data_IF_414266803115
#
_entry.id   IF_414266803115
#
_cell.length_a   1.000
_cell.length_b   1.000
_cell.length_c   1.000
_cell.angle_alpha   90.00
_cell.angle_beta   90.00
_cell.angle_gamma   90.00
#
_symmetry.space_group_name_H-M   'P 1'
#
loop_
_entity.id
_entity.type
_entity.pdbx_description
1 polymer ?
#
# COMPACT_ATOMS: atom_id res chain seq x y z
N UNK A 1 23.62 -26.91 -5.83
CA UNK A 1 23.37 -26.54 -5.30
C UNK A 1 22.82 -26.26 -5.86
N UNK A 2 22.23 -25.67 -5.97
CA UNK A 2 21.94 -25.23 -5.85
C UNK A 2 21.60 -24.42 -5.61
N UNK A 3 20.90 -24.54 -6.48
CA UNK A 3 19.83 -24.04 -6.12
C UNK A 3 20.35 -22.80 -5.38
N UNK A 4 21.34 -22.65 -4.79
CA UNK A 4 21.57 -20.84 -4.42
C UNK A 4 21.64 -20.33 -5.60
N UNK A 5 22.19 -20.54 -6.64
CA UNK A 5 21.72 -19.64 -7.83
C UNK A 5 20.77 -18.59 -7.86
N UNK A 6 19.27 -20.31 -8.00
CA UNK A 6 17.88 -19.36 -8.16
C UNK A 6 17.46 -18.69 -7.06
N UNK A 7 17.94 -19.25 -5.14
CA UNK A 7 17.63 -18.11 -4.64
C UNK A 7 18.24 -16.75 -4.85
N UNK A 8 19.49 -16.90 -5.27
CA UNK A 8 19.89 -15.25 -5.08
C UNK A 8 19.12 -14.54 -6.56
N UNK A 9 19.04 -15.47 -7.38
CA UNK A 9 18.08 -14.44 -8.29
C UNK A 9 16.87 -13.56 -8.27
N UNK A 10 16.05 -14.78 -6.86
CA UNK A 10 15.04 -14.58 -6.62
C UNK A 10 15.32 -13.34 -5.89
N UNK A 11 16.11 -13.26 -4.77
CA UNK A 11 16.61 -12.31 -4.09
C UNK A 11 17.28 -11.32 -4.45
N UNK A 12 18.00 -10.98 -5.57
CA UNK A 12 18.84 -9.97 -5.71
C UNK A 12 18.32 -8.72 -5.16
N UNK A 13 19.71 -8.21 -4.63
CA UNK A 13 19.94 -7.08 -3.85
C UNK A 13 18.77 -5.75 -4.68
N UNK A 14 18.09 -4.27 -3.92
CA UNK A 14 17.32 -3.84 -4.56
C UNK A 14 18.37 -2.79 -5.01
N UNK A 15 18.11 -1.84 -6.38
CA UNK A 15 18.35 -0.70 -6.80
C UNK A 15 18.61 0.01 -5.56
N UNK A 16 19.04 0.39 -4.84
CA UNK A 16 19.24 1.52 -3.99
C UNK A 16 19.53 2.62 -4.25
N UNK A 17 19.51 3.64 -6.23
CA UNK A 17 19.99 4.38 -7.06
C UNK A 17 18.48 4.91 -7.35
N UNK A 18 17.51 3.90 -6.98
CA UNK A 18 16.15 4.42 -7.46
C UNK A 18 15.44 4.84 -6.63
N UNK A 19 13.98 5.66 -6.75
CA UNK A 19 13.15 5.50 -5.68
C UNK A 19 12.59 4.29 -5.73
N UNK A 20 11.32 4.06 -4.89
CA UNK A 20 10.92 2.78 -4.65
C UNK A 20 9.67 3.18 -5.68
N UNK A 21 8.97 4.25 -6.33
CA UNK A 21 8.39 4.53 -7.09
C UNK A 21 8.92 4.23 -8.40
N UNK A 22 9.93 4.04 -8.44
CA UNK A 22 10.85 3.89 -9.55
C UNK A 22 10.50 2.23 -9.67
N UNK A 23 10.79 1.44 -8.83
CA UNK A 23 10.99 0.43 -8.79
C UNK A 23 9.72 -0.29 -8.74
N UNK A 24 8.78 0.31 -8.09
CA UNK A 24 7.20 0.34 -9.01
C UNK A 24 6.65 -0.11 -10.28
N UNK A 25 7.70 0.77 -11.04
CA UNK A 25 7.12 0.98 -11.97
C UNK A 25 6.76 2.05 -12.82
N UNK A 26 6.58 3.08 -11.74
CA UNK A 26 5.83 4.80 -11.70
C UNK A 26 4.46 4.67 -11.90
N UNK A 27 4.00 5.47 -12.24
CA UNK A 27 3.13 5.68 -11.94
C UNK A 27 1.95 4.56 -12.35
N UNK A 28 1.95 4.24 -13.60
CA UNK A 28 1.39 2.80 -13.90
C UNK A 28 1.45 1.48 -13.03
N UNK A 29 2.54 1.79 -12.38
CA UNK A 29 2.41 0.36 -11.61
C UNK A 29 2.30 0.49 -10.48
N UNK A 30 2.42 2.11 -9.48
CA UNK A 30 1.33 2.61 -8.59
C UNK A 30 -0.11 2.45 -8.46
N UNK A 31 0.18 2.72 -9.88
CA UNK A 31 -2.23 2.49 -10.07
C UNK A 31 -2.30 0.97 -10.26
N UNK A 32 -1.62 0.39 -10.61
CA UNK A 32 -1.91 -1.24 -10.71
C UNK A 32 -1.78 -2.05 -9.37
N UNK A 33 -1.17 -0.95 -8.21
CA UNK A 33 -1.12 -1.62 -7.30
C UNK A 33 -2.24 -1.06 -5.99
N UNK A 34 -2.55 0.06 -6.40
CA UNK A 34 -3.82 0.71 -5.75
C UNK A 34 -5.34 0.08 -6.22
N UNK A 35 -5.65 -0.20 -7.76
CA UNK A 35 -6.50 -0.97 -8.25
C UNK A 35 -6.77 -2.49 -7.77
N UNK A 36 -5.34 -3.17 -7.28
CA UNK A 36 -5.55 -4.71 -7.31
C UNK A 36 -5.98 -4.44 -5.46
N UNK A 37 -5.34 -3.20 -4.83
CA UNK A 37 -5.41 -3.48 -3.26
C UNK A 37 -7.40 -3.03 -3.00
N UNK A 38 -7.86 -2.17 -3.92
CA UNK A 38 -8.82 -2.16 -3.49
C UNK A 38 -10.20 -3.50 -4.11
N UNK A 39 -9.76 -3.90 -5.34
CA UNK A 39 -10.25 -4.88 -5.65
C UNK A 39 -10.51 -6.14 -5.30
N UNK A 40 -9.76 -6.17 -4.32
CA UNK A 40 -9.19 -7.47 -2.98
C UNK A 40 -10.14 -6.65 -1.92
N UNK A 41 -9.99 -5.64 -1.49
CA UNK A 41 -10.73 -5.28 -0.61
C UNK A 41 -12.31 -5.38 -0.53
N UNK A 42 -13.24 -5.24 -1.69
CA UNK A 42 -14.24 -5.13 -2.30
C UNK A 42 -14.64 -6.60 -2.20
N UNK A 43 -13.97 -7.29 -2.78
CA UNK A 43 -14.02 -9.08 -3.21
C UNK A 43 -13.74 -10.23 -2.14
N UNK A 44 -13.16 -9.68 -1.35
CA UNK A 44 -12.46 -10.91 -0.66
C UNK A 44 -13.00 -10.81 0.70
N UNK A 45 -13.85 -11.51 1.36
CA UNK A 45 -13.98 -12.26 2.84
C UNK A 45 -13.58 -11.17 4.05
N UNK A 46 -12.42 -11.88 4.00
CA UNK A 46 -11.12 -11.42 4.65
C UNK A 46 -10.72 -10.29 5.07
N UNK A 47 -11.27 -9.17 4.18
CA UNK A 47 -11.12 -7.47 4.26
C UNK A 47 -12.17 -7.12 4.51
N UNK A 48 -13.51 -7.44 5.36
CA UNK A 48 -14.97 -7.22 5.24
C UNK A 48 -14.97 -5.85 6.56
N UNK A 49 -13.90 -5.79 7.29
CA UNK A 49 -13.96 -4.86 8.19
C UNK A 49 -13.11 -4.01 7.54
N UNK A 50 -12.26 -3.79 7.15
CA UNK A 50 -11.81 -3.12 6.41
C UNK A 50 -12.62 -2.10 5.50
N UNK A 51 -13.39 -2.93 4.71
CA UNK A 51 -13.82 -2.39 3.32
C UNK A 51 -15.42 -1.79 4.33
N UNK A 52 -16.03 -2.22 5.19
CA UNK A 52 -16.99 -1.41 6.08
C UNK A 52 -16.80 0.14 6.48
N UNK A 53 -15.33 0.18 6.78
CA UNK A 53 -15.09 1.84 6.96
C UNK A 53 -14.95 2.65 5.55
N UNK A 54 -15.13 2.11 4.30
CA UNK A 54 -15.69 2.72 3.19
C UNK A 54 -16.88 2.92 3.17
N UNK A 55 -17.18 3.89 2.16
CA UNK A 55 -18.14 4.38 2.20
C UNK A 55 -19.05 3.30 0.38
N UNK A 56 -20.16 3.13 0.12
CA UNK A 56 -20.96 2.41 -1.24
C UNK A 56 -19.56 2.41 -2.18
N UNK A 57 -19.25 3.45 -2.73
CA UNK A 57 -17.90 3.25 -3.86
C UNK A 57 -16.83 3.68 -3.17
N UNK A 58 -16.09 2.78 -3.74
CA UNK A 58 -14.00 3.50 -3.53
C UNK A 58 -13.59 4.34 -4.45
N UNK A 59 -14.31 4.41 -5.62
CA UNK A 59 -13.79 5.35 -6.88
C UNK A 59 -12.85 6.63 -6.50
N UNK A 60 -13.42 7.08 -5.01
CA UNK A 60 -12.78 8.84 -4.37
C UNK A 60 -11.51 7.90 -3.81
N UNK A 61 -11.24 7.14 -3.06
CA UNK A 61 -10.45 6.18 -2.07
C UNK A 61 -9.34 5.66 -2.55
N UNK A 62 -9.69 5.28 -4.43
CA UNK A 62 -8.25 5.00 -5.19
C UNK A 62 -8.03 5.59 -5.46
N UNK A 63 -8.77 6.84 -6.39
CA UNK A 63 -7.71 8.14 -6.71
C UNK A 63 -6.54 8.87 -5.73
N UNK A 64 -7.49 8.59 -4.21
CA UNK A 64 -6.76 9.52 -3.28
C UNK A 64 -5.73 8.38 -2.66
N UNK A 65 -5.58 7.22 -2.61
CA UNK A 65 -4.56 6.52 -2.32
C UNK A 65 -3.41 6.65 -3.47
N UNK A 66 -3.79 6.38 -4.63
CA UNK A 66 -2.88 6.26 -5.80
C UNK A 66 -2.10 7.92 -5.56
N UNK A 67 -2.96 9.25 -5.31
CA UNK A 67 -2.10 10.45 -5.39
C UNK A 67 -1.06 10.44 -4.18
N UNK A 68 -1.39 9.80 -2.97
CA UNK A 68 -0.55 9.95 -1.62
C UNK A 68 0.75 8.96 -2.24
N UNK A 69 0.28 8.15 -2.42
CA UNK A 69 1.09 6.81 -2.46
C UNK A 69 2.43 7.17 -3.35
N UNK A 70 2.04 7.35 -4.34
CA UNK A 70 3.36 8.58 -5.41
C UNK A 70 4.07 8.88 -4.74
N UNK A 71 3.67 9.87 -3.69
CA UNK A 71 4.79 10.90 -2.58
C UNK A 71 5.24 10.52 -1.86
N UNK A 72 4.50 9.06 -0.91
CA UNK A 72 4.94 8.21 -0.60
C UNK A 72 6.31 7.35 -0.87
N UNK A 73 6.26 7.06 -1.91
CA UNK A 73 7.22 6.17 -2.93
C UNK A 73 8.59 7.22 -3.57
N UNK A 74 8.35 8.36 -3.14
CA UNK A 74 9.65 9.41 -3.72
C UNK A 74 9.10 9.92 -4.99
N UNK A 75 8.02 9.59 -5.45
CA UNK A 75 7.42 10.14 -6.79
C UNK A 75 6.47 11.30 -6.52
N UNK A 76 5.90 11.72 -7.78
CA UNK A 76 5.26 13.48 -7.59
C UNK A 76 4.05 13.31 -6.77
N UNK A 77 4.02 14.96 -5.82
CA UNK A 77 3.59 15.09 -5.08
C UNK A 77 2.03 15.25 -4.99
N UNK A 78 1.89 14.58 -5.79
CA UNK A 78 0.08 14.96 -6.33
C UNK A 78 -0.98 14.95 -4.98
N UNK A 79 -0.63 14.28 -4.15
CA UNK A 79 -1.96 14.20 -2.83
C UNK A 79 -1.20 15.96 -2.27
N UNK A 80 -0.11 16.61 -1.79
CA UNK A 80 -0.02 17.36 -1.68
C UNK A 80 -0.67 18.36 -2.34
N UNK A 81 -0.58 18.40 -3.44
CA UNK A 81 -0.85 19.77 -4.46
C UNK A 81 -2.31 20.05 -4.88
N UNK A 82 -2.74 18.83 -4.40
CA UNK A 82 -4.71 19.01 -4.56
C UNK A 82 -5.20 19.20 -2.85
N UNK A 83 -4.50 18.39 -1.95
CA UNK A 83 -4.79 18.66 -0.70
C UNK A 83 -4.09 18.99 0.62
N UNK A 84 -2.96 19.67 0.22
CA UNK A 84 -2.29 20.27 1.17
C UNK A 84 -1.77 18.69 2.03
N UNK A 85 -1.12 19.43 3.21
CA UNK A 85 0.01 17.95 3.80
C UNK A 85 -1.27 16.91 4.10
N UNK A 86 -0.95 15.84 3.81
CA UNK A 86 -1.61 14.75 4.11
C UNK A 86 -2.39 14.50 5.60
N UNK A 87 -1.77 15.39 6.44
CA UNK A 87 -2.47 14.81 7.79
C UNK A 87 -3.38 13.46 8.20
N UNK A 88 -2.54 12.71 7.57
CA UNK A 88 -3.40 10.88 7.70
C UNK A 88 -4.10 10.93 9.11
N UNK A 89 -3.35 11.01 10.39
CA UNK A 89 -3.99 10.61 11.73
C UNK A 89 -5.18 11.12 11.65
N UNK A 90 -5.45 12.52 11.12
CA UNK A 90 -6.80 13.87 11.66
C UNK A 90 -7.82 13.36 10.70
N UNK A 91 -7.48 13.13 9.50
CA UNK A 91 -8.35 12.60 8.37
C UNK A 91 -9.05 11.38 8.46
N UNK A 92 -7.90 10.44 9.46
CA UNK A 92 -8.68 9.17 9.88
C UNK A 92 -9.59 8.93 11.00
N UNK A 93 -9.43 10.17 12.27
CA UNK A 93 -10.61 10.27 12.90
C UNK A 93 -11.54 9.88 12.68
N UNK A 94 -12.59 10.29 11.82
CA UNK A 94 -14.17 9.91 11.90
C UNK A 94 -14.24 8.52 11.67
N UNK A 95 -13.21 7.90 11.07
CA UNK A 95 -13.33 6.30 11.33
C UNK A 95 -12.63 5.38 12.30
N UNK A 96 -13.67 4.52 12.54
CA UNK A 96 -13.38 3.75 13.68
C UNK A 96 -12.04 2.77 12.97
N UNK A 97 -11.23 2.55 13.77
CA UNK A 97 -9.74 2.29 13.20
C UNK A 97 -9.41 0.95 14.57
N UNK A 98 -9.12 0.11 14.59
CA UNK A 98 -8.48 -0.93 15.19
C UNK A 98 -7.73 -1.60 15.35
N UNK A 99 -7.47 -2.80 15.69
CA UNK A 99 -6.01 -3.48 15.66
C UNK A 99 -6.95 -4.44 14.41
N UNK A 100 -8.47 -4.87 14.16
CA UNK A 100 -8.56 -5.54 13.32
C UNK A 100 -8.34 -4.80 11.98
N UNK A 101 -8.85 -3.38 11.45
CA UNK A 101 -8.74 -2.44 10.25
C UNK A 101 -7.65 -2.99 9.79
N UNK A 102 -6.40 -2.22 11.11
CA UNK A 102 -5.09 -2.30 10.57
C UNK A 102 -4.27 -3.32 10.28
N UNK A 103 -5.16 -4.46 10.93
CA UNK A 103 -4.37 -5.76 10.26
C UNK A 103 -4.58 -6.43 8.89
N UNK A 104 -6.28 -6.05 9.02
CA UNK A 104 -6.69 -6.17 7.43
C UNK A 104 -6.44 -5.56 6.42
N UNK A 105 -5.54 -4.02 6.38
CA UNK A 105 -5.59 -3.13 5.68
C UNK A 105 -3.87 -3.65 5.18
N UNK A 106 -3.19 -3.92 6.34
CA UNK A 106 -1.91 -4.47 6.18
C UNK A 106 -1.65 -5.92 5.44
N UNK A 107 -2.17 -6.47 5.68
CA UNK A 107 -2.25 -8.18 4.98
C UNK A 107 -3.34 -7.91 3.03
N UNK A 108 -4.32 -6.67 3.20
CA UNK A 108 -4.37 -7.07 1.96
C UNK A 108 -3.60 -5.89 0.69
N UNK A 109 -2.54 -5.28 1.50
CA UNK A 109 -1.67 -4.51 0.84
C UNK A 109 -0.68 -5.15 0.25
N UNK A 110 -0.09 -6.13 1.51
CA UNK A 110 0.48 -7.57 0.99
C UNK A 110 0.09 -8.15 -0.02
N UNK A 111 -1.19 -9.04 0.11
CA UNK A 111 -1.39 -9.61 -1.20
C UNK A 111 -1.47 -8.50 -2.53
N UNK A 112 -1.94 -7.52 -2.53
CA UNK A 112 -2.01 -6.97 -4.00
C UNK A 112 -0.34 -6.83 -4.27
N UNK A 113 0.46 -6.53 -3.31
CA UNK A 113 1.84 -6.37 -4.07
C UNK A 113 2.07 -7.82 -4.44
N UNK A 114 1.72 -9.11 -3.84
CA UNK A 114 2.04 -9.81 -4.06
C UNK A 114 1.42 -10.69 -5.71
N UNK A 115 0.76 -10.17 -6.02
CA UNK A 115 -0.15 -10.33 -7.34
C UNK A 115 0.20 -9.56 -8.35
N UNK A 116 1.02 -8.35 -7.59
CA UNK A 116 1.41 -8.10 -8.83
C UNK A 116 2.84 -8.06 -9.31
N UNK A 117 3.56 -8.77 -8.17
CA UNK A 117 4.41 -9.39 -8.95
C UNK A 117 5.66 -8.38 -8.05
N UNK A 118 5.62 -7.61 -7.01
CA UNK A 118 7.05 -6.83 -6.82
C UNK A 118 7.42 -8.05 -5.99
N UNK A 119 9.07 -7.61 -5.66
CA UNK A 119 9.90 -8.05 -5.42
C UNK A 119 10.00 -8.31 -3.67
N UNK A 120 9.57 -9.66 -3.61
CA UNK A 120 9.72 -10.29 -2.34
C UNK A 120 10.62 -9.30 -1.07
N UNK A 121 11.53 -8.55 -1.25
CA UNK A 121 12.35 -8.00 -0.14
C UNK A 121 11.96 -6.39 -0.31
N UNK A 122 11.33 -6.23 -1.29
CA UNK A 122 10.66 -4.68 -1.10
C UNK A 122 9.22 -4.82 -0.63
N UNK A 123 8.65 -6.03 -0.93
CA UNK A 123 7.25 -6.15 0.10
C UNK A 123 7.67 -6.01 1.14
N UNK A 124 8.63 -6.96 1.84
CA UNK A 124 9.15 -7.25 3.46
C UNK A 124 9.25 -5.54 3.82
N UNK A 125 9.92 -4.90 3.36
CA UNK A 125 10.05 -3.42 3.74
C UNK A 125 9.23 -2.31 3.86
N UNK A 126 8.23 -2.74 2.40
CA UNK A 126 6.96 -1.43 2.68
C UNK A 126 6.11 -2.38 3.68
N UNK A 127 5.71 -3.50 4.15
CA UNK A 127 4.57 -4.33 4.81
C UNK A 127 5.20 -3.29 6.19
N UNK A 128 6.70 -3.33 6.39
CA UNK A 128 7.09 -3.02 7.62
C UNK A 128 6.43 -1.14 7.68
N UNK A 129 7.12 -1.06 6.95
CA UNK A 129 6.88 0.90 7.01
C UNK A 129 4.98 0.70 7.16
N UNK A 130 4.29 0.30 6.14
CA UNK A 130 3.03 0.12 6.10
C UNK A 130 2.50 -0.34 7.53
N UNK A 131 2.96 -0.81 7.98
CA UNK A 131 2.50 -1.15 9.37
C UNK A 131 2.63 -0.45 10.38
N UNK A 132 3.42 0.47 10.49
CA UNK A 132 3.82 1.81 11.52
C UNK A 132 3.11 2.64 11.18
N UNK A 133 2.39 2.61 9.59
CA UNK A 133 1.81 4.32 9.28
C UNK A 133 0.37 3.76 10.16
N UNK A 134 -0.35 2.58 9.47
CA UNK A 134 -1.16 2.42 9.87
C UNK A 134 -1.93 1.72 11.59
N UNK A 135 -0.90 1.28 11.78
CA UNK A 135 -0.84 1.39 13.74
C UNK A 135 -1.04 3.18 14.35
N UNK A 136 -0.42 3.34 13.72
CA UNK A 136 -0.13 5.29 13.94
C UNK A 136 -1.61 5.78 13.77
N UNK A 137 -2.61 5.44 13.06
CA UNK A 137 -3.70 5.95 12.44
C UNK A 137 -5.08 5.05 13.47
N UNK A 138 -4.52 4.07 14.05
CA UNK A 138 -5.50 3.48 14.63
C UNK A 138 -6.45 4.36 16.05
N UNK A 139 -7.74 4.58 16.21
CA UNK A 139 -8.30 5.68 17.12
C UNK A 139 -9.09 4.52 18.28
N UNK A 140 -9.28 3.02 18.32
CA UNK A 140 -9.84 2.01 19.06
C UNK A 140 -8.76 1.04 19.49
#
# INVERSE_FOLDING_TARGET
MMTTTRVDAVFEPLDTTKTIFELLGGEPGVRALVERFYDLMDLETDFTALRATHGASLDAARDKLFWFLCGYFGGPDHYIQRFGHPRLRARHLPFAIGETERDQWVACMGRAMQDQQIDPALVERLLHSFFGVADWMRNR
#
